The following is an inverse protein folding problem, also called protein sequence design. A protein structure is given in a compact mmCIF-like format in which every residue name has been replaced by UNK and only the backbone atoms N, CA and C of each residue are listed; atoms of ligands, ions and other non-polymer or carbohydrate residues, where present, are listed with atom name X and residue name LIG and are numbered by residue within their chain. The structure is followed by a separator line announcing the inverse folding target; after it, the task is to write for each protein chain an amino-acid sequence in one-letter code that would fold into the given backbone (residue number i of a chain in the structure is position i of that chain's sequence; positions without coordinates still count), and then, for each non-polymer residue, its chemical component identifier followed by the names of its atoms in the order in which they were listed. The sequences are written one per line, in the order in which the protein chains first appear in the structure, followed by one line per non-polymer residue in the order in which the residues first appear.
data_IF_998806820938
#
_entry.id   IF_998806820938
#
_cell.length_a   1.000
_cell.length_b   1.000
_cell.length_c   1.000
_cell.angle_alpha   90.00
_cell.angle_beta   90.00
_cell.angle_gamma   90.00
#
_symmetry.space_group_name_H-M   'P 1'
#
loop_
_entity.id
_entity.type
_entity.pdbx_description
1 polymer ?
#
# COMPACT_ATOMS: atom_id res chain seq x y z
N UNK A 1 -22.48 -5.80 1.40
CA UNK A 1 -22.19 -6.99 1.23
C UNK A 1 -20.44 -7.57 0.54
N UNK A 2 -19.92 -6.72 -0.04
CA UNK A 2 -18.41 -6.57 -0.44
C UNK A 2 -17.66 -6.79 0.62
N UNK A 3 -17.51 -6.15 1.59
CA UNK A 3 -16.76 -6.10 2.88
C UNK A 3 -17.13 -7.08 3.92
N UNK A 4 -18.17 -7.77 3.94
CA UNK A 4 -18.17 -9.02 4.29
C UNK A 4 -17.41 -10.32 4.25
N UNK A 5 -17.44 -10.34 2.62
CA UNK A 5 -16.66 -11.15 1.70
C UNK A 5 -14.96 -10.65 2.14
N UNK A 6 -14.48 -9.61 1.74
CA UNK A 6 -13.75 -9.07 2.21
C UNK A 6 -13.08 -9.64 3.48
N UNK A 7 -13.88 -9.51 4.78
CA UNK A 7 -13.68 -9.69 6.00
C UNK A 7 -13.81 -11.13 6.24
N UNK A 8 -14.50 -12.05 5.69
CA UNK A 8 -14.55 -13.57 5.42
C UNK A 8 -12.75 -14.18 4.83
N UNK A 9 -12.67 -13.63 3.67
CA UNK A 9 -11.44 -13.57 3.32
C UNK A 9 -10.25 -13.38 4.12
N UNK A 10 -10.31 -12.10 4.67
CA UNK A 10 -8.66 -11.84 5.56
C UNK A 10 -9.00 -12.51 6.83
N UNK A 11 -10.03 -13.37 7.79
CA UNK A 11 -9.94 -13.72 8.32
C UNK A 11 -9.86 -14.77 8.06
N UNK A 12 -10.13 -15.69 6.90
CA UNK A 12 -9.49 -17.26 6.38
C UNK A 12 -8.10 -17.30 6.42
N UNK A 13 -7.48 -15.85 5.63
CA UNK A 13 -6.02 -15.51 5.39
C UNK A 13 -5.45 -15.66 6.45
N UNK A 14 -5.93 -14.77 7.37
CA UNK A 14 -4.93 -15.06 8.55
C UNK A 14 -5.09 -16.28 9.58
N UNK A 15 -6.28 -16.71 9.56
CA UNK A 15 -6.28 -18.44 10.24
C UNK A 15 -5.36 -19.37 9.31
N UNK A 16 -5.44 -19.28 7.96
CA UNK A 16 -4.25 -19.78 7.36
C UNK A 16 -2.75 -20.12 8.12
N UNK A 17 -2.00 -18.70 8.14
CA UNK A 17 -0.98 -18.39 8.87
C UNK A 17 -1.10 -18.92 10.52
N UNK A 18 -1.85 -18.65 10.85
CA UNK A 18 -1.68 -19.43 12.35
C UNK A 18 -1.43 -20.11 12.41
N UNK A 19 -2.61 -21.18 11.49
CA UNK A 19 -2.12 -22.88 11.04
C UNK A 19 -0.61 -23.11 10.46
N UNK A 20 -0.12 -22.51 9.40
CA UNK A 20 1.54 -22.14 9.17
C UNK A 20 2.25 -22.06 10.69
N UNK A 21 2.28 -21.27 11.15
CA UNK A 21 2.96 -21.29 12.54
C UNK A 21 2.54 -22.39 13.02
N UNK A 22 2.03 -22.61 13.77
CA UNK A 22 1.72 -23.39 14.61
C UNK A 22 1.98 -24.82 14.14
N UNK A 23 2.04 -25.14 13.20
CA UNK A 23 2.85 -26.49 12.22
C UNK A 23 4.31 -26.09 12.03
N UNK A 24 4.76 -24.99 11.84
CA UNK A 24 5.89 -24.66 11.60
C UNK A 24 6.99 -25.01 13.12
N UNK A 25 6.39 -24.24 13.91
CA UNK A 25 6.91 -24.20 15.58
C UNK A 25 7.46 -26.02 15.67
N UNK A 26 6.15 -26.78 15.33
CA UNK A 26 7.03 -28.00 15.46
C UNK A 26 8.22 -28.50 15.35
N UNK A 27 8.83 -28.24 14.06
CA UNK A 27 9.89 -28.18 12.65
C UNK A 27 11.12 -27.29 12.80
N UNK A 28 11.13 -25.48 13.76
CA UNK A 28 11.54 -25.21 13.48
C UNK A 28 12.76 -25.47 14.44
N UNK A 29 14.37 -25.10 13.71
CA UNK A 29 15.65 -25.35 14.21
C UNK A 29 16.49 -24.28 13.45
N UNK A 30 16.70 -23.43 14.91
CA UNK A 30 17.64 -22.66 14.55
C UNK A 30 19.14 -23.23 14.22
N UNK A 31 19.80 -24.08 14.60
CA UNK A 31 21.12 -24.84 14.80
C UNK A 31 21.12 -25.22 13.11
N UNK A 32 20.04 -26.07 12.78
CA UNK A 32 20.08 -26.41 11.07
C UNK A 32 19.87 -25.76 10.26
N UNK A 33 18.92 -24.59 9.81
CA UNK A 33 18.40 -24.21 9.37
C UNK A 33 19.07 -22.51 9.30
N UNK A 34 19.98 -21.81 10.16
CA UNK A 34 20.76 -21.11 10.02
C UNK A 34 22.19 -21.30 10.39
N UNK A 35 22.54 -21.75 11.34
CA UNK A 35 23.68 -21.79 11.80
C UNK A 35 24.53 -22.62 11.49
N UNK A 36 24.04 -23.85 11.28
CA UNK A 36 25.27 -24.94 10.82
C UNK A 36 25.59 -24.86 9.08
N UNK A 37 24.45 -24.30 8.88
CA UNK A 37 24.63 -23.92 7.23
C UNK A 37 25.39 -22.33 7.05
N UNK A 38 26.10 -22.11 8.04
CA UNK A 38 26.82 -20.57 7.82
C UNK A 38 26.17 -19.38 7.03
N UNK A 39 24.66 -19.14 7.35
CA UNK A 39 24.31 -18.24 6.47
C UNK A 39 24.33 -16.57 6.96
N UNK A 40 24.93 -16.53 5.87
CA UNK A 40 26.23 -15.02 6.26
C UNK A 40 24.63 -14.25 5.53
N UNK A 41 24.76 -12.72 6.53
CA UNK A 41 24.01 -11.80 5.68
C UNK A 41 24.73 -11.46 4.25
N UNK A 42 23.53 -12.13 3.19
CA UNK A 42 24.20 -11.82 1.89
C UNK A 42 24.29 -9.80 1.43
N UNK A 43 25.43 -9.45 1.11
CA UNK A 43 25.57 -8.33 0.56
C UNK A 43 25.86 -7.51 1.73
N UNK A 44 25.50 -7.87 3.04
CA UNK A 44 26.07 -6.61 4.05
C UNK A 44 25.01 -5.87 4.40
N UNK A 45 25.53 -4.32 4.26
CA UNK A 45 24.88 -3.20 4.64
C UNK A 45 24.31 -3.02 3.19
N UNK A 46 24.86 -3.04 2.15
CA UNK A 46 24.52 -3.29 0.52
C UNK A 46 23.36 -4.04 0.55
N UNK A 47 23.06 -4.98 1.18
CA UNK A 47 22.01 -6.19 0.51
C UNK A 47 20.96 -5.84 1.75
N UNK A 48 21.48 -4.85 3.09
CA UNK A 48 20.13 -3.92 3.62
C UNK A 48 19.49 -2.93 3.23
N UNK A 49 20.57 -2.30 2.75
CA UNK A 49 19.57 -0.53 2.19
C UNK A 49 19.38 -1.36 0.56
N UNK A 50 19.46 -2.04 -0.19
CA UNK A 50 18.49 -3.07 -0.91
C UNK A 50 17.23 -3.07 -0.91
N UNK A 51 17.19 -4.54 0.52
CA UNK A 51 16.14 -5.04 0.93
C UNK A 51 15.04 -3.81 1.68
N UNK A 52 15.24 -2.60 2.15
CA UNK A 52 14.59 -1.50 3.19
C UNK A 52 13.64 -0.98 1.72
N UNK A 53 13.73 -1.05 0.65
CA UNK A 53 12.19 -0.72 -0.63
C UNK A 53 11.73 -1.67 -0.22
N UNK A 54 12.04 -3.41 -0.82
CA UNK A 54 11.12 -4.24 -0.66
C UNK A 54 10.23 -4.35 1.05
N UNK A 55 11.14 -4.20 1.72
CA UNK A 55 10.31 -4.00 3.09
C UNK A 55 9.07 -2.89 3.34
N UNK A 56 9.05 -1.83 2.48
CA UNK A 56 8.55 -0.59 2.69
C UNK A 56 7.02 -1.18 2.17
N UNK A 57 7.03 -2.38 0.65
CA UNK A 57 6.58 -2.98 0.04
C UNK A 57 5.34 -3.76 1.09
N UNK A 58 5.98 -4.36 2.13
CA UNK A 58 5.21 -5.35 2.82
C UNK A 58 3.64 -4.46 3.49
N UNK A 59 4.19 -3.14 3.93
CA UNK A 59 2.93 -2.24 4.72
C UNK A 59 2.48 -1.19 4.04
N UNK A 60 2.90 -1.02 3.02
CA UNK A 60 2.05 -0.33 1.78
C UNK A 60 0.44 -0.47 1.62
N UNK A 61 -0.50 0.54 1.51
CA UNK A 61 -1.98 0.11 1.52
C UNK A 61 -2.53 0.31 2.91
N UNK A 62 -1.72 0.34 3.81
CA UNK A 62 -2.46 0.73 5.39
C UNK A 62 -2.90 2.20 5.35
N UNK A 63 -2.75 3.40 4.67
CA UNK A 63 -3.01 4.25 3.93
C UNK A 63 -4.17 4.71 3.71
N UNK A 64 -4.87 3.35 3.16
CA UNK A 64 -5.95 3.44 2.57
C UNK A 64 -7.19 3.64 3.32
N UNK A 65 -6.68 2.90 4.59
CA UNK A 65 -8.20 2.97 5.52
C UNK A 65 -9.01 4.32 5.39
N UNK A 66 -7.90 5.81 6.21
CA UNK A 66 -8.75 6.74 5.65
C UNK A 66 -9.43 7.09 4.40
N UNK A 67 -9.14 6.93 3.57
CA UNK A 67 -10.09 6.87 2.10
C UNK A 67 -11.70 6.15 2.20
N UNK A 68 -11.49 5.82 3.13
CA UNK A 68 -12.85 5.01 3.99
C UNK A 68 -13.99 5.32 4.37
N UNK A 69 -13.20 6.57 4.86
CA UNK A 69 -13.57 7.42 6.44
C UNK A 69 -15.18 7.69 6.11
N UNK A 70 -15.51 8.48 4.93
CA UNK A 70 -17.26 8.43 4.98
C UNK A 70 -18.02 7.52 5.08
N UNK A 71 -17.45 6.43 5.16
CA UNK A 71 -18.09 5.22 4.88
C UNK A 71 -18.46 4.45 6.19
N UNK A 72 -17.13 5.17 7.08
CA UNK A 72 -16.85 4.75 8.62
C UNK A 72 -17.53 4.74 9.91
N UNK A 73 -18.82 4.10 9.94
CA UNK A 73 -19.47 3.86 11.63
C UNK A 73 -18.29 4.97 12.72
N UNK A 74 -18.69 5.76 12.90
CA UNK A 74 -18.20 6.37 14.60
C UNK A 74 -16.86 6.42 13.98
N UNK A 75 -16.36 7.67 12.80
CA UNK A 75 -14.79 7.63 12.20
C UNK A 75 -13.95 8.20 13.38
N UNK A 76 -13.89 9.26 14.13
CA UNK A 76 -13.25 9.92 15.17
C UNK A 76 -12.78 8.58 16.36
N UNK A 77 -13.46 7.64 16.35
CA UNK A 77 -13.06 6.38 17.72
C UNK A 77 -12.72 5.27 16.57
N UNK A 78 -13.37 4.99 15.38
CA UNK A 78 -13.33 3.52 14.76
C UNK A 78 -11.73 3.74 13.86
N UNK A 79 -11.70 5.01 13.48
CA UNK A 79 -10.42 5.13 12.14
C UNK A 79 -8.88 4.95 12.98
N UNK A 80 -9.00 5.72 14.27
CA UNK A 80 -7.09 5.39 15.00
C UNK A 80 -7.36 3.96 15.62
N UNK A 81 -8.55 3.15 15.79
CA UNK A 81 -8.65 1.71 16.51
C UNK A 81 -8.35 0.94 14.93
N UNK A 82 -8.64 1.43 14.13
CA UNK A 82 -8.83 0.44 13.10
C UNK A 82 -6.91 0.51 11.97
N UNK A 83 -6.64 1.42 12.22
CA UNK A 83 -4.90 1.92 11.81
C UNK A 83 -3.93 1.00 12.83
N UNK A 84 -4.77 1.00 13.97
CA UNK A 84 -3.49 0.84 14.74
C UNK A 84 -3.43 -0.34 14.76
N UNK A 85 -4.92 -1.30 15.05
CA UNK A 85 -4.85 -2.90 15.40
C UNK A 85 -4.02 -3.37 13.93
N UNK A 86 -4.44 -2.86 12.64
CA UNK A 86 -4.46 -3.37 11.16
C UNK A 86 -2.78 -3.09 11.33
N UNK A 87 -1.88 -2.25 11.54
CA UNK A 87 -0.40 -2.07 11.80
C UNK A 87 0.03 -2.89 12.29
N UNK A 88 -0.52 -3.09 13.76
CA UNK A 88 -0.18 -3.98 14.89
C UNK A 88 -0.17 -5.51 14.30
N UNK A 89 -1.50 -6.20 13.68
CA UNK A 89 -1.57 -7.13 13.03
C UNK A 89 -0.58 -7.40 12.34
N UNK A 90 -0.45 -6.33 11.10
CA UNK A 90 0.40 -6.33 10.09
C UNK A 90 1.91 -6.98 10.14
N UNK A 91 2.45 -6.12 11.29
CA UNK A 91 3.75 -6.70 11.72
C UNK A 91 4.15 -7.55 12.48
N UNK A 92 3.08 -8.34 12.95
CA UNK A 92 2.96 -9.81 14.25
C UNK A 92 3.34 -10.67 13.00
N UNK A 93 2.27 -10.29 12.09
CA UNK A 93 2.05 -11.72 11.25
C UNK A 93 2.84 -12.00 9.87
N UNK A 94 3.87 -10.71 9.69
CA UNK A 94 4.99 -10.58 8.96
C UNK A 94 6.23 -11.06 9.42
N UNK A 95 6.82 -10.52 10.87
CA UNK A 95 7.57 -11.39 11.46
C UNK A 95 7.61 -12.39 11.34
N UNK A 96 6.32 -13.09 11.76
CA UNK A 96 6.53 -14.47 12.20
C UNK A 96 6.17 -14.96 10.87
N UNK A 97 6.16 -14.81 9.74
CA UNK A 97 6.06 -15.47 8.01
C UNK A 97 7.34 -14.80 8.07
N UNK A 98 8.61 -13.92 8.17
CA UNK A 98 9.87 -14.38 8.42
C UNK A 98 10.94 -15.50 9.12
N UNK A 99 10.53 -15.04 10.13
CA UNK A 99 10.96 -16.32 11.55
C UNK A 99 10.32 -17.42 10.81
N UNK A 100 8.98 -17.81 11.01
CA UNK A 100 9.13 -19.28 10.86
C UNK A 100 9.18 -19.96 9.30
N UNK A 101 9.37 -19.20 8.55
CA UNK A 101 9.57 -19.98 7.03
C UNK A 101 11.66 -19.81 7.10
N UNK A 102 12.05 -19.04 7.53
CA UNK A 102 13.44 -18.99 7.20
C UNK A 102 14.49 -20.33 8.29
N UNK A 103 13.10 -21.24 9.57
CA UNK A 103 13.95 -21.52 10.29
C UNK A 103 12.90 -22.88 10.23
N UNK A 104 12.80 -23.29 9.20
CA UNK A 104 12.55 -24.33 8.94
C UNK A 104 12.93 -25.13 7.64
N UNK A 105 13.07 -26.46 7.27
CA UNK A 105 13.41 -26.69 6.14
C UNK A 105 12.82 -26.09 4.79
N UNK A 106 13.33 -25.42 3.53
CA UNK A 106 14.71 -25.81 3.25
C UNK A 106 15.83 -25.21 3.51
N UNK A 107 15.24 -24.07 4.64
CA UNK A 107 16.29 -23.30 5.33
C UNK A 107 16.25 -21.73 4.90
N UNK A 108 16.96 -20.51 5.29
CA UNK A 108 16.84 -19.32 4.83
C UNK A 108 17.06 -18.98 2.89
N UNK A 109 18.44 -20.07 2.40
CA UNK A 109 18.68 -19.96 1.41
C UNK A 109 17.79 -20.07 0.15
N UNK A 110 17.21 -21.12 0.41
CA UNK A 110 15.99 -21.78 -0.86
C UNK A 110 15.16 -20.59 -0.49
N UNK A 111 14.82 -20.36 0.66
CA UNK A 111 13.47 -19.68 0.36
C UNK A 111 14.11 -18.15 0.19
N UNK A 112 15.29 -17.87 0.28
CA UNK A 112 15.34 -16.56 -0.51
C UNK A 112 14.93 -16.19 -2.06
N UNK A 113 15.48 -17.83 -2.86
CA UNK A 113 15.89 -18.02 -4.06
C UNK A 113 14.27 -18.55 -4.40
N UNK A 114 13.01 -18.55 -3.76
CA UNK A 114 11.65 -19.23 -3.95
C UNK A 114 11.19 -18.23 -4.61
N UNK A 115 10.51 -18.40 -5.74
CA UNK A 115 9.59 -17.43 -6.45
C UNK A 115 8.13 -17.64 -5.44
N UNK A 116 7.86 -18.40 -4.72
CA UNK A 116 6.85 -18.57 -4.02
C UNK A 116 7.32 -19.25 -2.35
N UNK A 117 7.91 -17.51 -1.65
CA UNK A 117 8.41 -18.62 -0.26
C UNK A 117 7.57 -19.44 0.48
N UNK A 118 6.20 -18.37 0.38
CA UNK A 118 5.32 -18.96 1.58
C UNK A 118 4.63 -20.02 1.54
N UNK A 119 4.56 -20.81 0.23
CA UNK A 119 3.97 -21.60 -0.24
C UNK A 119 5.34 -23.13 -0.46
N UNK A 120 6.47 -22.32 -0.25
CA UNK A 120 7.49 -23.28 0.04
C UNK A 120 7.72 -24.01 1.23
N UNK A 121 7.57 -22.84 2.47
CA UNK A 121 7.37 -23.47 3.50
C UNK A 121 6.25 -24.00 4.09
N UNK A 122 5.22 -23.81 3.56
CA UNK A 122 3.99 -24.53 3.97
C UNK A 122 3.81 -25.54 4.01
N UNK A 123 4.59 -26.05 2.31
CA UNK A 123 4.80 -27.88 1.53
C UNK A 123 5.72 -28.58 2.25
N UNK A 124 7.00 -27.46 2.90
CA UNK A 124 7.57 -28.30 3.94
C UNK A 124 7.13 -29.14 5.46
N UNK A 125 6.37 -28.08 5.62
CA UNK A 125 5.36 -28.49 6.78
C UNK A 125 4.33 -29.44 6.62
N UNK A 126 3.52 -29.20 5.94
CA UNK A 126 2.67 -30.18 5.62
C UNK A 126 2.71 -31.17 4.40
N UNK A 127 3.56 -31.33 3.83
CA UNK A 127 3.70 -31.94 2.80
C UNK A 127 3.61 -31.60 1.51
N UNK A 128 3.80 -32.08 0.81
CA UNK A 128 3.40 -31.50 -1.11
C UNK A 128 2.25 -32.60 -1.52
N UNK A 129 1.20 -32.29 -0.87
CA UNK A 129 -0.09 -33.70 -1.52
C UNK A 129 -1.14 -32.85 -1.74
N UNK A 130 -2.25 -33.84 -1.89
CA UNK A 130 -3.17 -32.23 -2.87
C UNK A 130 -4.05 -31.43 -1.93
N UNK A 131 -4.50 -31.92 -0.72
CA UNK A 131 -4.40 -30.29 0.41
C UNK A 131 -3.77 -29.56 0.79
N UNK A 132 -2.27 -29.64 0.56
CA UNK A 132 -1.54 -28.38 -0.32
C UNK A 132 -1.41 -27.73 -0.96
N UNK A 133 -1.44 -28.37 -2.22
CA UNK A 133 -2.32 -27.54 -2.88
C UNK A 133 -3.37 -26.82 -3.27
N UNK A 134 -4.30 -27.12 -1.96
CA UNK A 134 -5.42 -26.38 -1.77
C UNK A 134 -5.34 -25.47 -1.30
N UNK A 135 -4.27 -25.01 -0.77
CA UNK A 135 -3.74 -23.86 -0.02
C UNK A 135 -2.89 -22.73 -1.15
N UNK A 136 -2.67 -22.99 -2.31
CA UNK A 136 -2.50 -22.24 -3.18
C UNK A 136 -4.05 -21.37 -3.83
N UNK A 137 -4.41 -22.39 -3.86
CA UNK A 137 -6.05 -21.72 -3.95
C UNK A 137 -6.36 -20.47 -2.81
N UNK A 138 -6.39 -20.47 -1.95
CA UNK A 138 -6.81 -19.92 -0.69
C UNK A 138 -5.63 -18.67 -0.85
N UNK A 139 -4.28 -18.57 -1.22
CA UNK A 139 -3.18 -17.66 -1.45
C UNK A 139 -3.91 -16.52 -2.38
N UNK A 140 -4.42 -17.17 -3.60
CA UNK A 140 -5.05 -16.52 -4.55
C UNK A 140 -6.42 -15.36 -3.76
N UNK A 141 -7.16 -16.23 -3.10
CA UNK A 141 -8.40 -15.69 -2.81
C UNK A 141 -7.76 -14.37 -1.95
N UNK A 142 -7.03 -14.45 -0.89
CA UNK A 142 -6.71 -13.48 -0.26
C UNK A 142 -6.10 -12.42 -1.02
N UNK A 143 -5.16 -12.69 -2.46
CA UNK A 143 -4.47 -11.29 -3.41
C UNK A 143 -6.00 -10.34 -4.01
N UNK A 144 -7.11 -11.82 -4.16
CA UNK A 144 -8.59 -11.01 -4.36
C UNK A 144 -9.11 -9.89 -3.54
N UNK A 145 -9.24 -10.57 -2.35
CA UNK A 145 -9.61 -9.36 -1.58
C UNK A 145 -8.90 -8.50 -1.40
N UNK A 146 -7.57 -8.58 -1.52
CA UNK A 146 -6.50 -7.05 -1.51
C UNK A 146 -7.01 -6.18 -2.83
N UNK A 147 -7.02 -6.87 -3.96
CA UNK A 147 -6.98 -6.37 -5.05
C UNK A 147 -8.69 -5.39 -4.93
N UNK A 148 -9.90 -5.95 -4.66
CA UNK A 148 -10.67 -4.94 -3.72
C UNK A 148 -10.57 -3.64 -3.39
N UNK A 149 -9.85 -3.99 -2.20
CA UNK A 149 -9.60 -2.88 -1.62
C UNK A 149 -9.08 -1.55 -2.02
N UNK A 150 -7.63 -1.91 -2.42
CA UNK A 150 -7.53 -0.90 -3.51
C UNK A 150 -8.19 -0.56 -4.68
N UNK A 151 -9.23 -1.19 -5.80
CA UNK A 151 -10.11 -0.62 -5.95
C UNK A 151 -10.79 0.29 -5.43
N UNK A 152 -11.36 -0.33 -4.48
CA UNK A 152 -12.17 0.49 -3.54
C UNK A 152 -11.89 1.96 -3.58
N UNK A 153 -11.11 2.51 -2.89
CA UNK A 153 -9.81 3.70 -2.02
C UNK A 153 -9.20 4.03 -3.08
N UNK A 154 -8.98 3.62 -4.33
CA UNK A 154 -8.63 4.48 -5.65
C UNK A 154 -9.98 5.00 -6.36
N UNK A 155 -11.43 4.20 -6.11
CA UNK A 155 -12.23 4.78 -6.31
C UNK A 155 -12.92 6.05 -5.58
N UNK A 156 -12.71 5.94 -4.20
CA UNK A 156 -12.96 7.30 -3.08
C UNK A 156 -12.05 8.02 -3.29
N UNK A 157 -10.81 7.71 -3.44
CA UNK A 157 -10.02 8.65 -3.78
C UNK A 157 -10.63 9.59 -5.09
N UNK A 158 -10.34 8.91 -6.32
CA UNK A 158 -10.64 9.92 -7.57
C UNK A 158 -12.22 10.65 -7.34
N UNK A 159 -12.78 9.93 -6.38
CA UNK A 159 -14.35 10.96 -6.49
C UNK A 159 -13.94 11.90 -5.99
N UNK A 160 -13.53 11.78 -4.26
CA UNK A 160 -13.16 13.08 -3.52
C UNK A 160 -12.51 13.71 -4.15
N UNK A 161 -11.20 13.61 -4.95
CA UNK A 161 -10.53 14.86 -5.59
C UNK A 161 -11.26 15.72 -6.51
N UNK A 162 -12.22 14.77 -7.30
CA UNK A 162 -12.97 15.39 -8.39
C UNK A 162 -13.99 15.89 -7.71
N UNK A 163 -14.29 15.92 -6.87
CA UNK A 163 -15.52 16.42 -6.30
C UNK A 163 -15.16 17.98 -5.28
N UNK A 164 -13.70 17.66 -5.30
CA UNK A 164 -12.82 19.19 -4.69
C UNK A 164 -12.56 20.30 -5.98
N UNK A 165 -12.86 19.73 -7.07
CA UNK A 165 -13.06 20.50 -8.62
C UNK A 165 -11.29 20.19 -8.98
N UNK A 166 -10.61 19.49 -8.29
CA UNK A 166 -9.18 18.92 -9.06
C UNK A 166 -9.11 18.13 -10.09
N UNK A 167 -10.44 17.73 -10.36
CA UNK A 167 -10.05 16.59 -11.35
C UNK A 167 -11.60 16.87 -12.47
N UNK A 168 -11.79 16.14 -13.52
CA UNK A 168 -13.02 16.60 -14.63
C UNK A 168 -14.20 16.08 -13.42
N UNK A 169 -15.24 16.92 -13.67
CA UNK A 169 -16.22 16.57 -12.53
C UNK A 169 -17.01 15.44 -13.41
N UNK A 170 -17.04 14.65 -14.60
CA UNK A 170 -17.49 13.45 -14.68
C UNK A 170 -17.24 12.64 -13.78
N UNK A 171 -16.00 12.39 -12.87
CA UNK A 171 -15.87 11.49 -12.32
C UNK A 171 -16.51 11.45 -11.01
N UNK A 172 -17.55 12.41 -10.29
CA UNK A 172 -17.85 12.25 -9.62
C UNK A 172 -19.66 11.92 -9.40
N UNK A 173 -20.02 10.73 -10.50
CA UNK A 173 -21.30 10.33 -11.11
C UNK A 173 -21.15 9.22 -10.51
N UNK A 174 -22.40 9.17 -9.22
CA UNK A 174 -22.97 7.71 -8.65
C UNK A 174 -23.88 7.01 -9.10
N UNK A 175 -23.53 5.65 -9.28
CA UNK A 175 -24.96 4.70 -9.84
C UNK A 175 -26.16 4.88 -9.01
N UNK A 176 -27.33 5.36 -9.87
CA UNK A 176 -28.63 5.69 -9.49
C UNK A 176 -29.08 4.83 -8.19
N UNK A 177 -28.64 3.78 -8.58
CA UNK A 177 -29.45 2.94 -7.67
C UNK A 177 -28.48 2.32 -6.05
N UNK A 178 -27.38 2.54 -6.17
CA UNK A 178 -26.44 1.75 -5.39
C UNK A 178 -25.34 3.05 -4.61
N UNK A 179 -25.52 4.05 -5.42
CA UNK A 179 -24.19 5.16 -5.00
C UNK A 179 -22.92 4.88 -4.89
N UNK A 180 -22.82 3.87 -5.93
CA UNK A 180 -21.21 3.17 -6.11
C UNK A 180 -20.74 4.12 -7.16
N UNK A 181 -19.82 4.57 -6.78
CA UNK A 181 -18.59 5.92 -7.91
C UNK A 181 -18.29 5.47 -9.65
N UNK A 182 -18.85 4.87 -9.85
CA UNK A 182 -19.03 3.92 -10.86
C UNK A 182 -17.68 4.37 -11.98
N UNK A 183 -18.29 5.86 -12.34
CA UNK A 183 -17.02 6.42 -13.55
C UNK A 183 -15.47 6.68 -12.45
N UNK A 184 -15.56 6.60 -11.59
CA UNK A 184 -14.04 7.05 -11.06
C UNK A 184 -13.38 6.05 -10.75
N UNK A 185 -14.35 4.74 -10.61
CA UNK A 185 -13.57 2.80 -10.64
C UNK A 185 -13.19 2.66 -11.69
N UNK A 186 -14.49 2.77 -12.93
CA UNK A 186 -13.86 2.50 -14.19
C UNK A 186 -12.75 3.48 -15.04
N UNK A 187 -12.70 4.60 -14.95
CA UNK A 187 -11.88 5.50 -15.38
C UNK A 187 -10.37 5.12 -14.56
N UNK A 188 -10.07 4.84 -13.21
CA UNK A 188 -8.93 4.37 -12.43
C UNK A 188 -8.50 3.43 -12.87
N UNK A 189 -9.30 2.15 -13.17
CA UNK A 189 -8.69 1.06 -13.52
C UNK A 189 -8.61 1.07 -14.92
N UNK A 190 -9.24 1.58 -15.88
CA UNK A 190 -9.09 1.59 -16.86
C UNK A 190 -7.63 2.39 -17.57
N UNK A 191 -7.15 3.41 -16.62
CA UNK A 191 -5.66 4.26 -16.52
C UNK A 191 -4.88 2.93 -15.75
N UNK A 192 -4.78 2.53 -14.91
CA UNK A 192 -3.86 1.30 -14.51
C UNK A 192 -3.96 0.22 -15.44
N UNK A 193 -5.06 -0.13 -15.93
CA UNK A 193 -4.76 -1.32 -17.19
C UNK A 193 -4.05 -0.87 -18.23
N UNK A 194 -3.88 0.18 -18.69
CA UNK A 194 -3.57 0.70 -20.05
C UNK A 194 -2.19 0.72 -19.52
N UNK A 195 -1.72 1.38 -18.70
CA UNK A 195 -0.19 1.94 -18.15
C UNK A 195 0.27 0.23 -18.07
N UNK A 196 -0.15 -0.65 -17.22
CA UNK A 196 0.02 -2.03 -17.36
C UNK A 196 0.54 -2.74 -18.71
N UNK A 197 -0.61 -2.11 -19.76
CA UNK A 197 -0.80 -2.88 -21.02
C UNK A 197 0.36 -2.26 -21.96
N UNK A 198 0.72 -1.00 -21.95
CA UNK A 198 1.63 -0.51 -22.61
C UNK A 198 2.98 -1.00 -22.03
N UNK A 199 3.28 -1.12 -20.42
CA UNK A 199 4.57 -1.36 -19.99
C UNK A 199 4.86 -3.16 -20.51
N UNK A 200 3.66 -4.11 -20.02
CA UNK A 200 3.88 -5.11 -21.15
C UNK A 200 4.34 -5.69 -22.38
N UNK A 201 4.14 -4.42 -23.13
CA UNK A 201 4.48 -4.35 -24.83
C UNK A 201 5.81 -3.51 -24.81
N UNK A 202 6.65 -2.66 -24.22
CA UNK A 202 7.52 -2.13 -24.06
C UNK A 202 8.89 -2.96 -23.58
N UNK A 203 8.31 -3.16 -22.19
CA UNK A 203 9.51 -3.78 -21.17
C UNK A 203 9.55 -5.12 -21.29
N UNK A 204 8.99 -6.09 -21.35
CA UNK A 204 8.19 -7.33 -21.42
C UNK A 204 7.63 -8.25 -19.98
N UNK A 205 7.34 -9.31 -19.72
CA UNK A 205 6.66 -9.46 -18.16
C UNK A 205 8.14 -10.07 -17.09
N UNK A 206 8.63 -10.40 -17.97
CA UNK A 206 9.67 -10.45 -16.80
C UNK A 206 10.23 -9.47 -15.97
N UNK A 207 10.11 -8.33 -16.24
CA UNK A 207 11.06 -6.90 -15.50
C UNK A 207 9.32 -6.23 -15.26
N UNK A 208 8.31 -6.69 -15.70
CA UNK A 208 7.18 -6.06 -15.37
C UNK A 208 6.71 -5.80 -14.26
N UNK A 209 6.69 -6.80 -13.07
CA UNK A 209 6.77 -7.12 -11.69
C UNK A 209 7.61 -5.63 -11.00
N UNK A 210 9.04 -5.92 -10.96
CA UNK A 210 9.42 -5.18 -10.55
C UNK A 210 9.40 -3.42 -10.80
N UNK A 211 9.18 -3.19 -12.32
CA UNK A 211 8.89 -1.88 -12.52
C UNK A 211 7.43 -1.47 -12.15
N UNK A 212 6.38 -1.97 -11.59
CA UNK A 212 5.42 -1.65 -11.01
C UNK A 212 5.66 -1.05 -9.29
N UNK A 213 6.23 -2.40 -8.79
CA UNK A 213 6.74 -2.31 -7.40
C UNK A 213 7.58 -0.82 -7.35
N UNK A 214 8.69 -0.57 -7.79
CA UNK A 214 9.53 0.56 -8.46
C UNK A 214 8.15 2.05 -8.35
N UNK A 215 7.78 1.87 -9.68
CA UNK A 215 6.77 3.00 -9.71
C UNK A 215 5.82 3.37 -8.66
N UNK A 216 5.04 2.14 -7.79
CA UNK A 216 3.89 2.44 -6.77
C UNK A 216 4.81 2.59 -5.42
N UNK A 217 6.28 2.37 -4.97
CA UNK A 217 7.05 2.95 -3.91
C UNK A 217 7.31 4.67 -4.19
N UNK A 218 7.69 4.93 -5.70
CA UNK A 218 8.00 6.12 -5.31
C UNK A 218 6.79 6.96 -5.37
N UNK A 219 5.83 6.67 -6.09
CA UNK A 219 3.86 7.04 -5.72
C UNK A 219 4.15 7.47 -4.15
N UNK A 220 4.31 6.18 -3.50
CA UNK A 220 4.06 6.37 -1.88
C UNK A 220 4.37 7.30 -1.18
N UNK A 221 6.26 7.11 -1.44
CA UNK A 221 6.83 7.53 -0.41
C UNK A 221 7.08 9.31 -0.49
N UNK A 222 6.75 9.52 -1.96
CA UNK A 222 6.30 10.52 -2.44
C UNK A 222 5.10 11.64 -2.23
N UNK A 223 4.11 10.52 -2.04
CA UNK A 223 2.58 11.01 -1.06
C UNK A 223 2.56 11.22 0.57
N UNK A 224 3.86 10.19 0.89
CA UNK A 224 4.00 9.93 2.22
C UNK A 224 4.82 11.51 2.83
N UNK A 225 5.71 11.83 1.96
CA UNK A 225 6.59 13.45 2.03
C UNK A 225 5.36 14.48 2.25
N UNK A 226 4.62 14.44 1.19
CA UNK A 226 3.88 15.50 0.96
C UNK A 226 2.75 15.61 2.49
N UNK A 227 2.11 14.38 2.53
CA UNK A 227 1.35 14.17 3.92
C UNK A 227 2.12 14.86 5.28
N UNK A 228 3.30 14.26 5.59
CA UNK A 228 3.75 14.84 6.34
C UNK A 228 3.98 16.22 6.69
N UNK A 229 4.27 16.60 5.48
CA UNK A 229 4.84 17.81 5.35
C UNK A 229 3.57 19.13 5.65
N UNK A 230 2.52 18.56 5.13
CA UNK A 230 0.72 19.12 5.43
C UNK A 230 0.25 18.99 6.67
N UNK A 231 1.05 17.77 7.71
CA UNK A 231 0.46 17.42 8.97
C UNK A 231 1.66 18.44 9.86
N UNK A 232 2.72 18.60 9.64
CA UNK A 232 3.84 19.65 10.14
C UNK A 232 3.36 20.65 10.20
N UNK A 233 2.55 21.58 8.65
CA UNK A 233 2.04 23.03 8.27
C UNK A 233 1.10 23.43 9.26
N UNK A 234 -0.03 22.34 9.12
CA UNK A 234 -1.43 22.36 9.74
C UNK A 234 -1.20 22.27 11.62
N UNK A 235 0.13 21.57 12.19
CA UNK A 235 -0.07 21.76 13.37
C UNK A 235 0.61 23.38 13.96
N UNK A 236 1.37 23.79 13.14
CA UNK A 236 2.13 25.20 13.01
C UNK A 236 1.09 26.29 13.06
N UNK A 237 0.62 25.89 11.77
CA UNK A 237 -0.63 27.46 11.15
C UNK A 237 -1.91 27.26 11.61
N UNK A 238 -2.46 25.72 12.52
CA UNK A 238 -3.67 26.08 13.22
C UNK A 238 -4.04 24.75 14.22
N UNK A 239 -3.09 25.99 15.29
CA UNK A 239 -2.70 24.86 16.58
C UNK A 239 -4.35 24.63 17.19
N UNK A 240 -5.22 25.75 17.15
CA UNK A 240 -6.09 25.66 17.64
C UNK A 240 -7.46 24.66 16.90
N UNK A 241 -7.01 24.15 16.20
CA UNK A 241 -8.18 23.51 15.34
C UNK A 241 -8.76 22.00 15.97
N UNK A 242 -9.94 21.88 16.36
CA UNK A 242 -10.52 20.27 16.64
C UNK A 242 -9.95 19.50 16.11
N UNK A 243 -9.44 18.34 16.31
CA UNK A 243 -8.68 17.61 16.15
C UNK A 243 -9.11 16.18 17.20
N UNK A 244 -10.60 15.56 16.37
CA UNK A 244 -10.37 14.13 17.33
C UNK A 244 -9.22 13.34 17.61
N UNK A 245 -8.40 12.89 17.07
CA UNK A 245 -7.62 12.07 17.40
C UNK A 245 -6.05 12.98 17.22
N UNK A 246 -5.47 12.79 18.71
CA UNK A 246 -3.86 13.53 18.91
C UNK A 246 -2.85 12.00 18.55
N UNK A 247 -2.34 12.60 17.61
CA UNK A 247 -1.22 11.61 17.76
C UNK A 247 -0.27 11.41 19.01
N UNK A 248 0.35 10.37 19.41
CA UNK A 248 0.82 10.48 20.67
C UNK A 248 2.97 11.24 20.41
N UNK A 249 3.24 11.05 18.99
CA UNK A 249 4.60 11.52 18.90
C UNK A 249 4.77 12.72 18.11
N UNK A 250 3.52 13.18 17.75
CA UNK A 250 3.04 15.03 17.44
C UNK A 250 4.22 14.94 16.64
N UNK A 251 5.04 16.35 16.34
CA UNK A 251 5.92 17.00 15.17
C UNK A 251 7.00 16.09 14.96
N UNK A 252 7.50 15.63 16.48
CA UNK A 252 8.58 14.85 16.33
C UNK A 252 8.84 13.55 15.59
N UNK A 253 7.32 12.98 15.56
CA UNK A 253 7.49 11.86 15.04
C UNK A 253 6.79 11.90 13.47
N UNK A 254 6.52 13.21 13.11
CA UNK A 254 6.43 12.97 11.25
C UNK A 254 8.15 13.45 11.09
N UNK A 255 8.68 14.06 11.94
CA UNK A 255 10.37 14.42 11.42
C UNK A 255 10.84 13.10 11.24
N UNK A 256 11.18 12.40 11.92
CA UNK A 256 11.53 11.00 12.23
C UNK A 256 11.10 10.19 10.80
N UNK A 257 9.37 9.99 10.92
CA UNK A 257 8.83 9.48 9.26
C UNK A 257 8.76 10.56 8.41
N UNK A 258 9.68 11.02 8.56
CA UNK A 258 9.78 12.09 7.01
C UNK A 258 11.11 11.82 6.68
N UNK A 259 12.58 11.63 7.38
CA UNK A 259 13.46 10.73 7.36
C UNK A 259 13.71 9.46 6.86
N UNK A 260 12.55 8.88 7.35
CA UNK A 260 12.64 7.19 7.08
C UNK A 260 12.00 7.24 5.45
N UNK A 261 11.44 8.02 4.77
CA UNK A 261 10.98 8.60 3.75
C UNK A 261 11.98 9.07 2.80
N UNK A 262 12.93 10.05 3.36
CA UNK A 262 14.24 9.98 2.50
C UNK A 262 14.80 8.92 2.29
N UNK A 263 14.91 8.13 3.33
CA UNK A 263 16.07 6.72 3.49
C UNK A 263 15.48 6.02 2.76
N UNK A 264 13.92 5.78 2.60
CA UNK A 264 13.40 4.60 1.45
C UNK A 264 13.37 5.31 0.31
N UNK A 265 13.40 6.69 -0.41
CA UNK A 265 13.87 7.27 -1.83
C UNK A 265 15.52 6.74 -1.98
N UNK A 266 16.11 7.36 -0.90
CA UNK A 266 17.67 6.54 -1.12
C UNK A 266 17.62 5.10 -1.70
N UNK A 267 16.95 4.68 -0.60
CA UNK A 267 17.23 3.08 -0.91
C UNK A 267 17.13 2.64 -2.43
N UNK A 268 15.48 3.30 -2.50
CA UNK A 268 14.65 2.79 -3.86
C UNK A 268 16.04 3.36 -4.96
N UNK A 269 16.46 4.41 -4.67
CA UNK A 269 17.01 5.10 -6.15
C UNK A 269 18.86 4.38 -6.18
N UNK A 270 19.29 3.97 -4.84
CA UNK A 270 20.41 3.04 -4.91
C UNK A 270 20.44 1.52 -5.29
N UNK A 271 18.94 1.38 -4.82
CA UNK A 271 18.91 -0.05 -5.54
C UNK A 271 18.70 -0.54 -6.97
N UNK A 272 18.33 0.54 -7.81
CA UNK A 272 17.79 0.73 -8.77
C UNK A 272 18.54 1.34 -9.94
N UNK A 273 19.83 2.48 -9.28
CA UNK A 273 20.18 3.73 -10.50
C UNK A 273 21.07 2.66 -11.61
N UNK A 274 21.13 1.16 -11.13
CA UNK A 274 22.27 0.92 -12.25
C UNK A 274 21.00 -0.22 -13.10
N UNK A 275 19.74 -0.17 -12.79
CA UNK A 275 18.82 -1.63 -13.48
C UNK A 275 17.77 -0.63 -14.28
N UNK A 276 17.85 -0.83 -15.89
CA UNK A 276 16.61 -0.47 -16.98
C UNK A 276 15.59 -0.68 -16.32
N UNK A 277 15.05 -1.47 -15.12
CA UNK A 277 13.40 -1.64 -15.09
C UNK A 277 13.62 -0.36 -13.60
N UNK A 278 14.39 0.14 -13.08
CA UNK A 278 14.10 1.26 -12.62
C UNK A 278 14.37 2.80 -13.61
N UNK A 279 15.09 2.78 -14.14
CA UNK A 279 15.14 3.76 -15.14
C UNK A 279 13.42 4.30 -15.51
N UNK A 280 12.98 3.16 -15.95
CA UNK A 280 11.50 2.55 -16.64
C UNK A 280 10.56 3.51 -16.17
N UNK A 281 11.02 3.14 -14.58
CA UNK A 281 10.16 3.31 -13.25
C UNK A 281 10.06 4.88 -13.20
N UNK A 282 11.15 5.31 -13.08
CA UNK A 282 11.43 6.65 -12.87
C UNK A 282 10.78 7.63 -14.41
N UNK A 283 11.01 7.11 -15.34
CA UNK A 283 10.59 8.03 -16.45
C UNK A 283 8.64 8.00 -16.57
N UNK A 284 8.31 7.19 -16.04
CA UNK A 284 6.93 6.73 -16.16
C UNK A 284 6.23 7.66 -14.77
N UNK A 285 7.29 7.28 -14.07
CA UNK A 285 6.62 8.39 -12.58
C UNK A 285 7.03 10.00 -12.83
N UNK A 286 8.05 10.44 -13.89
CA UNK A 286 8.39 11.77 -14.17
C UNK A 286 7.15 12.00 -15.05
N UNK A 287 7.12 11.56 -16.02
CA UNK A 287 5.94 11.37 -16.98
C UNK A 287 4.42 11.95 -16.62
N UNK A 288 3.93 11.11 -15.46
CA UNK A 288 2.97 10.81 -14.99
C UNK A 288 2.87 12.20 -14.32
N UNK A 289 3.81 12.53 -12.79
CA UNK A 289 3.61 13.74 -12.40
C UNK A 289 4.00 15.21 -13.01
N UNK A 290 4.93 14.78 -14.14
CA UNK A 290 4.51 15.79 -15.05
C UNK A 290 3.21 16.39 -15.66
N UNK A 291 2.47 15.18 -16.35
CA UNK A 291 0.78 15.66 -16.73
C UNK A 291 0.08 15.75 -15.51
N UNK A 292 0.40 15.31 -14.62
CA UNK A 292 -0.64 15.63 -13.51
C UNK A 292 -0.08 17.48 -13.33
N UNK A 293 0.95 17.84 -13.14
CA UNK A 293 1.55 19.24 -12.70
C UNK A 293 0.92 20.13 -13.78
N UNK A 294 0.88 19.69 -15.19
CA UNK A 294 1.03 20.47 -16.28
C UNK A 294 -1.33 20.93 -16.19
N UNK A 295 -1.57 19.97 -16.05
CA UNK A 295 -2.97 19.73 -16.35
C UNK A 295 -3.64 20.65 -14.89
N UNK A 296 -2.61 20.41 -13.40
CA UNK A 296 -3.32 21.13 -12.38
C UNK A 296 -2.88 23.31 -12.51
N UNK A 297 -1.74 23.00 -13.12
CA UNK A 297 -1.23 24.61 -13.60
C UNK A 297 -2.09 24.97 -14.51
N UNK A 298 -2.45 24.30 -15.69
CA UNK A 298 -3.07 24.94 -16.78
C UNK A 298 -4.44 24.78 -16.81
N UNK A 299 -5.42 23.55 -16.04
CA UNK A 299 -7.03 23.73 -16.16
C UNK A 299 -6.84 24.03 -14.35
N UNK A 300 -6.52 23.44 -13.57
CA UNK A 300 -6.97 23.56 -12.22
C UNK A 300 -6.45 24.84 -11.66
N UNK A 301 -5.53 25.31 -11.48
CA UNK A 301 -5.19 26.37 -11.01
C UNK A 301 -5.89 28.00 -11.41
N UNK A 302 -5.88 27.87 -12.34
CA UNK A 302 -6.88 29.30 -13.30
C UNK A 302 -8.48 29.25 -12.38
N UNK A 303 -9.04 28.07 -12.55
CA UNK A 303 -10.15 27.82 -12.34
C UNK A 303 -10.62 28.29 -10.46
N UNK A 304 -9.53 27.68 -9.78
CA UNK A 304 -9.23 28.23 -8.31
C UNK A 304 -9.66 29.72 -8.00
N UNK A 305 -8.48 30.13 -9.11
CA UNK A 305 -8.14 32.04 -8.63
C UNK A 305 -9.14 32.41 -9.10
N UNK A 306 -9.88 32.14 -10.20
CA UNK A 306 -11.17 32.89 -10.70
C UNK A 306 -12.54 32.62 -9.52
N UNK A 307 -12.55 31.84 -8.92
CA UNK A 307 -13.50 31.69 -8.19
C UNK A 307 -13.91 32.49 -7.30
N UNK A 308 -15.08 33.43 -7.35
CA UNK A 308 -15.68 34.74 -6.50
C UNK A 308 -15.76 34.52 -4.96
N UNK A 309 -15.34 33.62 -4.53
CA UNK A 309 -15.62 33.85 -3.07
C UNK A 309 -14.13 32.20 -2.46
N UNK A 310 -13.55 32.37 -1.40
CA UNK A 310 -13.09 31.20 -0.83
C UNK A 310 -13.73 30.13 -0.71
N UNK A 311 -14.76 29.65 -1.36
CA UNK A 311 -15.68 28.56 -1.19
C UNK A 311 -14.87 26.92 -1.56
N UNK A 312 -14.04 27.00 -2.19
CA UNK A 312 -13.03 25.61 -1.82
C UNK A 312 -12.72 25.45 -0.88
N UNK A 313 -12.42 26.95 -0.08
CA UNK A 313 -11.89 26.17 1.24
C UNK A 313 -13.21 26.10 2.18
N UNK A 314 -14.70 26.51 1.98
CA UNK A 314 -15.57 26.10 3.06
C UNK A 314 -15.98 25.07 2.67
N UNK A 315 -16.50 24.26 1.36
CA UNK A 315 -16.74 23.22 1.35
C UNK A 315 -16.04 22.32 1.98
N UNK A 316 -14.80 22.25 2.23
CA UNK A 316 -13.77 20.84 3.22
C UNK A 316 -14.26 21.29 4.24
N UNK A 317 -15.18 21.96 5.01
CA UNK A 317 -15.53 22.10 6.79
C UNK A 317 -17.32 21.39 6.61
N UNK A 318 -17.75 21.72 5.73
CA UNK A 318 -19.44 21.94 5.64
C UNK A 318 -20.26 20.44 5.23
N UNK A 319 -19.41 19.56 4.77
CA UNK A 319 -19.64 18.04 4.29
C UNK A 319 -20.01 17.32 5.55
N UNK A 320 -19.60 17.49 7.18
CA UNK A 320 -20.09 17.09 8.43
C UNK A 320 -21.88 17.61 8.96
N UNK A 321 -22.82 18.30 7.83
CA UNK A 321 -23.42 19.06 8.07
C UNK A 321 -24.86 18.70 6.70
N UNK A 322 -24.60 18.52 5.93
CA UNK A 322 -25.95 18.50 5.12
C UNK A 322 -26.40 16.53 4.87
N UNK A 323 -27.26 16.12 5.58
CA UNK A 323 -28.11 15.42 5.23
C UNK A 323 -28.45 14.84 3.92
N UNK A 324 -27.98 13.54 4.12
CA UNK A 324 -28.69 12.30 3.56
C UNK A 324 -28.17 11.01 4.29
#
# INVERSE_FOLDING_TARGET
MTFRVQAVTTVVSVIILLVFYVGAATKVSYSEWVADRNWQYPNGWDGAVKGYSFALWFYLGIEELPLAVEVTVNPERNMPIGLMTSISTLVVLAFCTVVFNSMISPGADEIYSSSSPLLTGYQSVFGDNSTTSGFSWMLILGLIASFHSFVFCMGQLLYAIARDGYLPQILTRLHPTRGTMYVSLITGSSIGFLVVLILHYIIGDTRLGSVMINLALIGAVTSYSFQLTSFIRLRIKEPNRPRPYRSPFGIAGAVISMALCVAGMVSIIYSGTSSFEFLASIIVAILYFAIGATYFFMRVQPRIEAAPTPKLRENLLSSASSKV
#
